data_IF_371482561608
#
_entry.id   IF_371482561608
#
_cell.length_a   1.000
_cell.length_b   1.000
_cell.length_c   1.000
_cell.angle_alpha   90.00
_cell.angle_beta   90.00
_cell.angle_gamma   90.00
#
_symmetry.space_group_name_H-M   'P 1'
#
loop_
_entity.id
_entity.type
_entity.pdbx_description
1 polymer ?
#
# COMPACT_ATOMS: atom_id res chain seq x y z
N UNK A 1 -9.76 -17.70 10.84
CA UNK A 1 -10.17 -16.61 10.84
C UNK A 1 -11.96 -16.51 11.11
N UNK A 2 -12.13 -15.83 12.76
CA UNK A 2 -13.46 -15.40 12.86
C UNK A 2 -13.66 -14.31 12.28
N UNK A 3 -14.66 -14.10 11.81
CA UNK A 3 -15.37 -12.59 10.99
C UNK A 3 -16.73 -11.98 11.91
N UNK A 4 -16.43 -10.99 12.59
CA UNK A 4 -17.09 -10.46 13.29
C UNK A 4 -18.76 -10.07 12.28
N UNK A 5 -19.70 -10.84 12.64
CA UNK A 5 -21.01 -10.52 12.42
C UNK A 5 -21.41 -9.05 11.79
N UNK A 6 -21.78 -8.82 10.74
CA UNK A 6 -21.92 -7.32 10.32
C UNK A 6 -20.74 -6.55 9.37
N UNK A 7 -19.22 -7.27 9.33
CA UNK A 7 -18.50 -7.10 8.60
C UNK A 7 -18.12 -7.74 7.45
N UNK A 8 -18.01 -7.39 6.12
CA UNK A 8 -17.98 -7.54 5.47
C UNK A 8 -16.84 -7.80 4.69
N UNK A 9 -16.07 -9.26 4.78
CA UNK A 9 -14.83 -9.09 4.92
C UNK A 9 -14.10 -9.13 3.53
N UNK A 10 -13.37 -8.66 2.73
CA UNK A 10 -12.96 -8.67 1.44
C UNK A 10 -11.75 -9.65 1.51
N UNK A 11 -11.95 -11.11 0.88
CA UNK A 11 -11.40 -12.29 1.14
C UNK A 11 -10.36 -11.88 -0.14
N UNK A 12 -9.26 -10.71 0.03
CA UNK A 12 -8.33 -10.65 -0.84
C UNK A 12 -6.90 -11.27 -0.16
N UNK A 13 -6.33 -12.47 -0.87
CA UNK A 13 -5.26 -12.61 -0.23
C UNK A 13 -3.81 -11.29 -0.43
N UNK A 14 -3.47 -11.28 0.77
CA UNK A 14 -2.50 -10.51 1.03
C UNK A 14 -0.98 -11.58 0.88
N UNK A 15 -1.03 -12.28 0.54
CA UNK A 15 0.07 -13.57 0.08
C UNK A 15 -0.13 -13.57 -1.34
N UNK A 16 1.39 -13.94 -1.89
CA UNK A 16 1.28 -14.42 -2.83
C UNK A 16 0.95 -16.39 -3.26
N UNK A 17 0.94 -16.59 -4.30
CA UNK A 17 1.29 -18.27 -4.05
C UNK A 17 2.03 -18.51 -3.35
N UNK A 18 2.95 -18.48 -3.20
CA UNK A 18 4.16 -19.19 -2.54
C UNK A 18 4.07 -19.22 -0.39
N UNK A 19 3.17 -18.37 -0.13
CA UNK A 19 2.51 -17.70 0.94
C UNK A 19 3.69 -16.54 1.19
N UNK A 20 4.15 -15.60 0.69
CA UNK A 20 5.37 -14.64 0.88
C UNK A 20 4.37 -13.68 -0.11
N UNK A 21 4.97 -11.95 0.27
CA UNK A 21 4.56 -10.63 0.12
C UNK A 21 5.83 -9.80 0.50
N UNK A 22 5.80 -9.02 -0.20
CA UNK A 22 7.01 -8.07 -0.16
C UNK A 22 6.19 -6.74 -0.56
N UNK A 23 5.89 -5.49 0.71
CA UNK A 23 4.71 -4.58 1.14
C UNK A 23 5.70 -3.52 1.34
N UNK A 24 6.16 -2.37 0.50
CA UNK A 24 6.60 -1.18 0.72
C UNK A 24 5.83 -0.15 1.88
N UNK A 25 6.14 -0.42 3.07
CA UNK A 25 5.79 1.25 4.03
C UNK A 25 5.77 2.01 3.65
N UNK A 26 5.02 3.06 3.64
CA UNK A 26 5.12 4.75 3.49
C UNK A 26 4.64 5.43 4.47
N UNK A 27 3.61 5.13 5.28
CA UNK A 27 2.85 5.67 6.53
C UNK A 27 3.70 6.42 6.95
N UNK A 28 4.38 6.39 7.86
CA UNK A 28 5.82 7.32 8.50
C UNK A 28 5.42 8.57 8.17
N UNK A 29 5.58 9.08 7.20
CA UNK A 29 5.00 10.48 6.63
C UNK A 29 4.18 11.31 7.51
N UNK A 30 2.78 9.78 8.36
CA UNK A 30 1.74 10.93 8.77
C UNK A 30 2.28 11.68 10.11
N UNK A 31 3.27 11.18 10.66
CA UNK A 31 3.61 11.01 11.73
C UNK A 31 4.89 12.23 11.87
N UNK A 32 5.48 12.02 10.77
CA UNK A 32 6.74 12.82 11.23
C UNK A 32 6.85 14.24 10.08
N UNK A 33 6.24 14.18 9.27
CA UNK A 33 5.67 15.25 8.19
C UNK A 33 6.77 14.57 7.12
N UNK A 34 7.10 15.48 5.92
CA UNK A 34 7.38 15.27 4.55
C UNK A 34 9.48 14.28 5.20
N UNK A 35 9.37 12.73 5.28
CA UNK A 35 10.50 12.59 6.07
C UNK A 35 11.47 12.49 4.30
N UNK A 36 12.61 12.41 4.61
CA UNK A 36 14.01 12.29 3.34
C UNK A 36 13.21 10.84 2.94
N UNK A 37 13.16 11.32 1.38
CA UNK A 37 12.65 9.95 -0.05
C UNK A 37 11.29 9.46 0.23
N UNK A 38 10.21 10.02 1.08
CA UNK A 38 8.80 10.78 0.65
C UNK A 38 8.31 11.94 0.12
N UNK A 39 9.55 12.65 -0.34
CA UNK A 39 8.86 14.26 -0.68
C UNK A 39 7.63 14.17 -1.62
N UNK A 40 7.90 13.14 -2.80
CA UNK A 40 7.18 12.69 -3.76
C UNK A 40 6.54 11.45 -3.46
N UNK A 41 5.48 10.62 -3.17
CA UNK A 41 5.39 9.68 -3.00
C UNK A 41 4.70 8.90 -4.32
N UNK A 42 4.14 9.67 -4.97
CA UNK A 42 4.13 9.12 -6.79
C UNK A 42 4.91 8.74 -6.61
N UNK A 43 6.63 9.25 -7.24
CA UNK A 43 7.58 8.84 -7.65
C UNK A 43 7.74 7.49 -6.77
N UNK A 44 7.85 7.32 -5.65
CA UNK A 44 8.16 6.67 -4.89
C UNK A 44 7.09 4.98 -4.87
N UNK A 45 5.72 5.15 -5.15
CA UNK A 45 4.96 4.34 -5.54
C UNK A 45 5.21 3.49 -6.82
N UNK A 46 5.55 4.15 -7.69
CA UNK A 46 5.78 4.01 -9.06
C UNK A 46 7.64 2.92 -9.23
N UNK A 47 8.64 3.42 -8.14
CA UNK A 47 9.06 2.90 -8.24
C UNK A 47 9.24 1.45 -7.34
N UNK A 48 8.05 1.13 -6.45
CA UNK A 48 8.10 0.50 -6.11
C UNK A 48 7.17 -0.76 -6.47
N UNK A 49 6.09 -0.25 -7.80
CA UNK A 49 5.60 -1.18 -8.28
C UNK A 49 6.41 -1.79 -9.37
N UNK A 50 7.39 -0.79 -9.89
CA UNK A 50 8.60 -1.17 -11.18
C UNK A 50 9.52 -2.21 -10.76
N UNK A 51 9.55 -1.94 -9.63
CA UNK A 51 10.28 -2.81 -8.63
C UNK A 51 9.80 -4.32 -8.45
N UNK A 52 8.28 -4.37 -8.52
CA UNK A 52 8.05 -6.12 -8.56
C UNK A 52 7.48 -6.02 -6.91
N UNK A 53 7.16 -4.74 -5.96
CA UNK A 53 6.46 -4.81 -4.80
C UNK A 53 4.97 -5.39 -4.70
N UNK A 54 4.75 -6.36 -4.17
CA UNK A 54 2.86 -6.66 -4.46
C UNK A 54 1.96 -5.91 -3.54
N UNK A 55 2.56 -4.79 -2.66
CA UNK A 55 1.78 -3.97 -2.55
C UNK A 55 2.48 -2.43 -1.79
N UNK A 56 1.42 -1.52 -1.57
CA UNK A 56 2.26 -0.47 -0.80
C UNK A 56 1.31 -0.08 0.24
N UNK A 57 2.26 -0.11 1.62
CA UNK A 57 1.08 0.39 2.72
C UNK A 57 1.27 2.01 2.97
N UNK A 58 0.20 2.21 2.75
CA UNK A 58 0.14 4.42 2.92
C UNK A 58 -0.77 4.49 3.82
N UNK A 59 -1.02 6.04 4.14
CA UNK A 59 -1.85 6.49 4.22
C UNK A 59 -3.32 6.94 3.44
N UNK A 60 -4.47 7.32 3.61
CA UNK A 60 -5.64 7.15 3.22
C UNK A 60 -5.70 8.43 2.35
N UNK A 61 -5.10 9.15 2.81
CA UNK A 61 -4.96 10.80 1.60
C UNK A 61 -4.36 10.43 0.98
N UNK A 62 -3.01 9.71 0.79
CA UNK A 62 -1.61 9.06 -0.36
C UNK A 62 -2.75 8.44 -1.25
N UNK A 63 -3.18 7.20 -0.59
CA UNK A 63 -4.12 6.23 -1.45
C UNK A 63 -5.10 6.77 -2.29
N UNK A 64 -5.92 7.81 -1.79
CA UNK A 64 -6.94 8.56 -2.47
C UNK A 64 -6.49 9.16 -3.47
N UNK A 65 -5.11 10.32 -3.25
CA UNK A 65 -4.11 10.63 -4.00
C UNK A 65 -3.97 9.95 -5.46
N UNK A 66 -3.32 9.07 -5.09
CA UNK A 66 -2.71 8.31 -6.62
C UNK A 66 -3.04 7.18 -6.41
N UNK A 67 -4.93 6.92 -6.61
CA UNK A 67 -5.65 6.37 -6.76
C UNK A 67 -5.35 5.39 -8.18
N UNK A 68 -4.98 6.54 -9.40
CA UNK A 68 -4.84 5.44 -10.62
C UNK A 68 -3.63 4.79 -10.38
N UNK A 69 -2.06 5.00 -10.06
CA UNK A 69 -0.98 4.81 -10.03
C UNK A 69 -1.20 3.49 -9.01
N UNK A 70 -2.24 3.11 -8.11
CA UNK A 70 -2.43 2.14 -6.86
C UNK A 70 -3.11 1.09 -7.87
N UNK A 71 -4.25 1.18 -8.53
CA UNK A 71 -5.33 0.70 -8.65
C UNK A 71 -5.73 0.13 -10.45
N UNK A 72 -4.77 0.74 -10.93
CA UNK A 72 -4.24 0.34 -12.23
C UNK A 72 -3.58 -0.74 -13.31
N UNK A 73 -2.94 -1.71 -11.87
CA UNK A 73 -1.77 -2.31 -12.16
C UNK A 73 -2.01 -3.90 -11.14
#
# INVERSE_FOLDING_TARGET
MQTTPGVKMRNVPILASDGRALIVAMDHARAHGAIEGLEDPGAVIEAAVDGGADAVMTTFGVAKRYREQLAGR
#
